data_IF_910820264975
#
_entry.id   IF_910820264975
#
_cell.length_a   1.000
_cell.length_b   1.000
_cell.length_c   1.000
_cell.angle_alpha   90.00
_cell.angle_beta   90.00
_cell.angle_gamma   90.00
#
_symmetry.space_group_name_H-M   'P 1'
#
loop_
_entity.id
_entity.type
_entity.pdbx_description
1 polymer ?
#
# COMPACT_ATOMS: atom_id res chain seq x y z
N UNK A 1 21.36 11.44 4.64
CA UNK A 1 21.15 9.97 5.55
C UNK A 1 20.55 9.38 4.38
N UNK A 2 20.26 8.08 4.44
CA UNK A 2 19.81 6.91 2.86
C UNK A 2 18.42 6.75 3.67
N UNK A 3 17.47 7.43 3.09
CA UNK A 3 15.81 6.55 4.13
C UNK A 3 16.40 5.05 3.54
N UNK A 4 15.66 4.21 4.77
CA UNK A 4 15.76 3.19 4.65
C UNK A 4 14.22 2.55 3.66
N UNK A 5 13.97 3.34 3.42
CA UNK A 5 12.45 2.42 2.62
C UNK A 5 12.78 2.12 0.98
N UNK A 6 11.70 0.72 0.92
CA UNK A 6 11.75 0.34 -0.11
C UNK A 6 11.66 1.37 -1.37
N UNK A 7 12.59 1.09 -3.02
CA UNK A 7 11.85 1.77 -4.02
C UNK A 7 10.61 2.31 -4.05
N UNK A 8 9.75 1.21 -3.94
CA UNK A 8 8.59 1.31 -4.48
C UNK A 8 7.73 2.46 -3.52
N UNK A 9 8.35 1.81 -2.49
CA UNK A 9 7.39 3.24 -1.13
C UNK A 9 8.16 4.83 -1.87
N UNK A 10 9.35 4.63 -1.95
CA UNK A 10 9.64 6.09 -2.29
C UNK A 10 8.68 6.09 -3.98
N UNK A 11 8.80 5.48 -4.92
CA UNK A 11 8.06 5.77 -6.38
C UNK A 11 6.61 6.34 -6.02
N UNK A 12 5.74 5.45 -4.73
CA UNK A 12 4.46 5.89 -4.28
C UNK A 12 4.50 7.19 -3.96
N UNK A 13 5.33 7.51 -3.14
CA UNK A 13 5.73 8.76 -2.38
C UNK A 13 5.80 10.05 -3.21
N UNK A 14 6.12 9.77 -4.18
CA UNK A 14 6.45 11.05 -5.75
C UNK A 14 5.05 10.96 -6.48
N UNK A 15 4.11 9.72 -6.44
CA UNK A 15 3.39 9.44 -7.19
C UNK A 15 1.94 10.46 -6.01
N UNK A 16 1.89 9.84 -5.05
CA UNK A 16 0.92 10.73 -4.21
C UNK A 16 1.50 12.12 -4.10
N UNK A 17 2.58 12.82 -3.70
CA UNK A 17 2.79 14.47 -3.94
C UNK A 17 2.76 14.84 -4.95
N UNK A 18 2.94 13.96 -6.29
CA UNK A 18 2.40 14.94 -7.62
C UNK A 18 0.77 15.06 -7.53
N UNK A 19 -0.27 13.59 -7.40
CA UNK A 19 -1.14 14.27 -7.07
C UNK A 19 -1.66 15.06 -5.85
N UNK A 20 -0.93 15.97 -5.01
CA UNK A 20 -1.04 16.40 -4.48
C UNK A 20 -1.46 16.34 -2.64
N UNK A 21 -1.02 15.17 -2.55
CA UNK A 21 -1.35 14.46 -1.22
C UNK A 21 -0.07 14.53 -0.31
N UNK A 22 -0.52 14.98 0.68
CA UNK A 22 0.88 14.88 2.13
C UNK A 22 0.67 13.78 2.43
N UNK A 23 1.90 13.13 2.66
CA UNK A 23 2.77 11.66 3.15
C UNK A 23 3.29 11.60 4.43
N UNK A 24 3.15 10.45 4.92
CA UNK A 24 3.92 9.76 5.96
C UNK A 24 3.78 8.51 6.01
N UNK A 25 5.38 8.28 6.20
CA UNK A 25 5.85 7.04 6.28
C UNK A 25 5.73 6.13 7.54
N UNK A 26 5.60 4.78 7.59
CA UNK A 26 5.89 3.79 8.35
C UNK A 26 4.81 3.97 9.56
N UNK A 27 4.04 4.10 9.29
CA UNK A 27 2.43 4.52 10.58
C UNK A 27 2.53 3.32 11.12
N UNK A 28 3.00 3.16 12.38
CA UNK A 28 2.99 1.89 13.30
C UNK A 28 1.73 1.40 13.91
N UNK A 29 0.97 0.54 13.96
CA UNK A 29 0.04 -0.42 14.86
C UNK A 29 0.03 -1.65 15.77
N UNK A 30 -1.09 -1.94 16.21
CA UNK A 30 -0.90 -3.16 17.12
C UNK A 30 -2.34 -3.13 17.74
N UNK A 31 -2.77 -4.39 18.05
CA UNK A 31 -3.88 -4.03 18.59
C UNK A 31 -4.34 -4.05 19.99
N UNK A 32 -5.21 -3.48 20.40
CA UNK A 32 -5.75 -3.10 21.69
C UNK A 32 -5.43 -4.14 22.70
N UNK A 33 -4.81 -4.41 23.70
CA UNK A 33 -4.29 -5.13 24.39
C UNK A 33 -5.57 -5.79 25.69
N UNK A 34 -6.42 -5.08 25.80
CA UNK A 34 -7.67 -5.44 26.18
C UNK A 34 -8.77 -6.18 25.16
N UNK A 35 -8.75 -6.21 24.22
CA UNK A 35 -9.15 -6.97 23.20
C UNK A 35 -9.41 -8.62 23.31
N UNK A 36 -10.28 -9.50 23.30
CA UNK A 36 -10.83 -10.55 23.91
C UNK A 36 -10.03 -11.28 23.38
N UNK A 37 -10.00 -11.38 22.10
CA UNK A 37 -8.97 -12.56 21.42
C UNK A 37 -7.29 -12.21 21.08
N UNK A 38 -6.82 -10.80 22.13
CA UNK A 38 -5.70 -10.77 22.31
C UNK A 38 -4.52 -11.67 23.00
N UNK A 39 -3.63 -12.05 22.16
CA UNK A 39 -2.93 -13.60 22.54
C UNK A 39 -1.09 -12.35 22.58
N UNK A 40 -0.80 -12.21 23.58
CA UNK A 40 0.39 -11.16 23.91
C UNK A 40 1.57 -11.60 22.95
N UNK A 41 1.86 -13.16 22.79
CA UNK A 41 3.05 -13.29 21.78
C UNK A 41 3.10 -13.31 20.46
N UNK A 42 1.82 -13.12 20.02
CA UNK A 42 1.34 -12.84 18.57
C UNK A 42 0.81 -11.47 18.41
N UNK A 43 0.57 -11.10 19.35
CA UNK A 43 -0.11 -9.38 19.01
C UNK A 43 0.82 -8.48 19.43
N UNK A 44 2.00 -8.78 20.35
CA UNK A 44 2.89 -7.27 20.80
C UNK A 44 3.60 -6.84 19.85
N UNK A 45 3.87 -7.86 18.51
CA UNK A 45 4.53 -6.84 17.32
C UNK A 45 3.91 -6.07 16.40
N UNK A 46 4.49 -4.47 16.36
CA UNK A 46 3.82 -3.57 15.40
C UNK A 46 3.38 -4.10 14.04
N UNK A 47 2.45 -3.57 13.36
CA UNK A 47 2.69 -3.74 11.53
C UNK A 47 2.53 -2.28 11.89
N UNK A 48 2.47 -1.83 10.42
CA UNK A 48 3.30 -0.76 9.78
C UNK A 48 1.85 -0.56 8.30
N UNK A 49 1.90 0.57 8.30
CA UNK A 49 1.17 0.97 7.16
C UNK A 49 2.23 1.95 6.31
N UNK A 50 2.77 0.82 5.46
CA UNK A 50 4.16 1.53 4.71
C UNK A 50 4.37 2.92 4.21
N UNK A 51 2.84 3.60 3.85
CA UNK A 51 2.35 4.92 2.93
C UNK A 51 1.13 5.22 3.46
N UNK A 52 0.87 6.28 4.33
CA UNK A 52 -0.45 7.03 4.86
C UNK A 52 -0.47 8.31 4.35
N UNK A 53 -1.68 8.91 3.57
CA UNK A 53 -1.14 9.99 2.38
C UNK A 53 -2.91 10.29 2.85
N UNK A 54 -2.87 12.02 3.02
CA UNK A 54 -4.14 12.90 2.93
C UNK A 54 -4.20 13.94 1.75
N UNK A 55 -5.05 14.18 1.13
CA UNK A 55 -5.08 15.39 -0.24
C UNK A 55 -6.33 16.35 0.47
N UNK A 56 -6.33 17.52 1.36
CA UNK A 56 -7.00 18.01 1.63
C UNK A 56 -8.30 18.96 0.83
N UNK A 57 -8.05 18.73 -0.58
CA UNK A 57 -8.63 19.09 -1.35
C UNK A 57 -9.91 18.42 -1.82
N UNK A 58 -9.56 17.04 -1.33
CA UNK A 58 -10.22 15.45 -2.31
C UNK A 58 -11.40 15.64 -0.91
N UNK A 59 -12.83 15.23 -1.09
CA UNK A 59 -13.87 14.13 -0.50
C UNK A 59 -13.98 12.41 -0.48
N UNK A 60 -14.39 12.13 0.27
CA UNK A 60 -15.03 10.65 0.31
C UNK A 60 -13.53 9.70 0.50
N UNK A 61 -13.54 8.80 0.30
CA UNK A 61 -12.93 7.82 0.23
C UNK A 61 -11.23 8.36 -0.11
N UNK A 62 -11.38 8.44 -1.54
CA UNK A 62 -10.26 9.20 -1.92
C UNK A 62 -9.50 10.52 -1.20
N UNK A 63 -9.99 10.65 -0.13
CA UNK A 63 -9.12 11.75 0.71
C UNK A 63 -8.05 11.34 1.19
N UNK A 64 -8.09 10.36 1.33
CA UNK A 64 -6.96 9.29 2.89
C UNK A 64 -6.61 8.07 1.49
N UNK A 65 -5.35 7.93 1.44
CA UNK A 65 -4.90 6.47 1.14
C UNK A 65 -4.15 5.91 2.42
N UNK A 66 -4.28 4.99 2.76
CA UNK A 66 -3.83 3.73 3.17
C UNK A 66 -2.77 2.90 2.52
N UNK A 67 -1.28 2.45 2.22
CA UNK A 67 -0.49 1.64 1.36
C UNK A 67 -0.12 0.62 1.98
N UNK A 68 -0.26 -0.28 1.75
CA UNK A 68 0.68 -1.25 1.83
C UNK A 68 1.42 -1.96 0.49
N UNK A 69 3.22 -1.81 0.39
CA UNK A 69 4.08 -1.74 -0.23
C UNK A 69 4.75 -3.66 -0.43
N UNK A 70 4.04 -4.39 -1.62
CA UNK A 70 4.72 -5.64 -1.48
C UNK A 70 5.74 -5.68 -2.73
N UNK A 71 7.05 -5.19 -2.69
CA UNK A 71 7.83 -5.44 -3.82
C UNK A 71 8.66 -6.76 -4.68
N UNK A 72 7.56 -7.32 -4.33
CA UNK A 72 7.73 -8.75 -5.08
C UNK A 72 8.35 -9.06 -6.24
N UNK A 73 9.52 -9.27 -6.75
CA UNK A 73 9.96 -8.99 -8.15
C UNK A 73 8.90 -10.37 -8.87
N UNK A 74 8.85 -11.47 -8.26
CA UNK A 74 7.93 -12.54 -9.46
C UNK A 74 6.71 -11.45 -9.62
N UNK A 75 5.91 -10.67 -8.80
CA UNK A 75 4.71 -10.17 -9.05
C UNK A 75 4.45 -10.70 -8.16
N UNK A 76 2.73 -9.86 -7.47
CA UNK A 76 0.91 -10.30 -6.96
C UNK A 76 0.28 -11.08 -7.77
N UNK A 77 0.34 -12.44 -7.09
CA UNK A 77 -1.11 -13.05 -7.93
C UNK A 77 -2.35 -13.11 -7.05
N UNK A 78 -3.29 -12.23 -7.45
CA UNK A 78 -4.34 -11.90 -6.33
C UNK A 78 -5.30 -13.63 -5.98
N UNK A 79 -5.40 -14.36 -7.06
CA UNK A 79 -6.31 -15.58 -7.48
C UNK A 79 -5.35 -16.64 -5.94
N UNK A 80 -4.00 -16.88 -6.33
CA UNK A 80 -3.05 -17.13 -5.71
C UNK A 80 -2.62 -17.31 -4.50
N UNK A 81 -2.78 -15.85 -3.61
CA UNK A 81 -2.65 -15.34 -2.28
C UNK A 81 -3.84 -15.29 -1.81
N UNK A 82 -4.82 -15.18 -2.09
CA UNK A 82 -6.14 -15.14 -1.47
C UNK A 82 -6.51 -16.68 -1.07
N UNK A 83 -6.32 -17.32 -2.28
CA UNK A 83 -6.63 -19.15 -2.41
C UNK A 83 -5.21 -19.50 -0.85
N UNK A 84 -4.20 -19.11 -0.69
CA UNK A 84 -3.33 -19.00 0.00
C UNK A 84 -3.61 -18.77 1.84
N UNK A 85 -4.57 -17.48 1.92
CA UNK A 85 -4.41 -17.08 3.18
C UNK A 85 -6.02 -17.94 3.49
N UNK A 86 -7.09 -18.37 2.42
CA UNK A 86 -8.31 -18.64 2.62
C UNK A 86 -7.86 -20.50 3.17
N UNK A 87 -7.13 -20.98 2.63
CA UNK A 87 -6.92 -22.08 2.89
C UNK A 87 -5.38 -22.48 3.95
N UNK A 88 -5.18 -21.35 4.82
CA UNK A 88 -4.02 -21.57 5.87
C UNK A 88 -2.72 -21.97 5.43
N UNK A 89 -1.97 -21.48 3.96
CA UNK A 89 -1.30 -22.29 3.61
C UNK A 89 0.18 -21.15 3.82
N UNK A 90 1.43 -21.87 4.16
CA UNK A 90 2.33 -21.24 4.28
C UNK A 90 3.49 -20.64 2.77
N UNK A 91 3.24 -19.83 2.41
CA UNK A 91 3.80 -19.05 1.41
C UNK A 91 5.11 -18.20 1.89
N UNK A 92 6.53 -18.34 1.17
CA UNK A 92 7.77 -17.93 1.61
C UNK A 92 8.09 -17.75 3.40
N UNK A 93 7.80 -19.16 3.92
CA UNK A 93 8.28 -19.34 5.34
C UNK A 93 7.59 -19.03 6.06
N UNK A 94 6.27 -18.14 5.72
CA UNK A 94 5.37 -17.77 6.94
C UNK A 94 3.67 -18.06 6.72
N UNK A 95 2.53 -18.28 7.08
CA UNK A 95 1.26 -17.96 6.80
C UNK A 95 0.85 -17.03 6.02
N UNK A 96 0.40 -17.61 5.27
CA UNK A 96 -0.01 -15.91 4.26
C UNK A 96 -0.86 -14.94 4.80
N UNK A 97 -1.38 -15.31 5.48
CA UNK A 97 -2.78 -14.12 5.88
C UNK A 97 -1.33 -13.15 6.77
N UNK A 98 -0.70 -13.35 7.37
CA UNK A 98 0.56 -12.64 8.30
C UNK A 98 0.98 -11.50 7.31
N UNK A 99 1.01 -11.86 6.20
CA UNK A 99 1.26 -10.49 5.04
C UNK A 99 0.17 -9.43 4.55
N UNK A 100 -1.01 -9.78 5.55
CA UNK A 100 -2.19 -9.09 5.44
C UNK A 100 -3.44 -9.39 6.22
N UNK A 101 -2.55 -9.12 7.69
CA UNK A 101 -3.22 -9.45 9.05
C UNK A 101 -4.38 -8.11 9.30
N UNK A 102 -3.96 -7.01 8.48
CA UNK A 102 -5.40 -5.85 8.75
C UNK A 102 -6.55 -6.49 8.20
N UNK A 103 -6.60 -6.63 6.78
CA UNK A 103 -7.06 -7.89 6.30
C UNK A 103 -8.39 -8.69 6.44
N UNK A 104 -7.54 -9.84 7.31
CA UNK A 104 -7.89 -11.39 7.42
C UNK A 104 -8.24 -11.12 8.91
N UNK A 105 -7.68 -10.53 9.99
CA UNK A 105 -8.05 -10.77 11.75
C UNK A 105 -8.54 -9.69 12.22
N UNK A 106 -9.61 -9.47 13.04
CA UNK A 106 -11.07 -8.99 13.68
C UNK A 106 -10.13 -7.61 14.29
N UNK A 107 -9.19 -8.08 14.92
CA UNK A 107 -8.57 -7.34 16.02
C UNK A 107 -7.51 -6.33 15.23
N UNK A 108 -6.67 -7.07 14.53
CA UNK A 108 -5.83 -6.12 13.51
C UNK A 108 -6.22 -4.70 12.47
N UNK A 109 -7.63 -5.52 12.07
CA UNK A 109 -8.15 -4.24 10.99
C UNK A 109 -8.72 -3.27 12.02
N UNK A 110 -9.54 -3.51 13.39
CA UNK A 110 -9.65 -2.47 14.34
C UNK A 110 -9.09 -1.68 14.19
N UNK A 111 -7.36 -2.12 14.98
CA UNK A 111 -6.32 -1.11 15.00
C UNK A 111 -5.75 -0.67 13.38
N UNK A 112 -5.95 -1.25 12.32
CA UNK A 112 -5.41 -0.01 11.27
C UNK A 112 -6.09 0.79 11.08
N UNK A 113 -7.95 0.52 10.87
CA UNK A 113 -8.65 1.63 10.95
C UNK A 113 -8.49 2.92 12.19
N UNK A 114 -7.85 2.31 13.58
CA UNK A 114 -8.18 3.19 14.57
C UNK A 114 -7.12 4.09 14.21
N UNK A 115 -5.67 3.51 13.60
CA UNK A 115 -4.60 4.21 13.28
C UNK A 115 -4.66 5.27 12.40
N UNK A 116 -5.53 5.03 11.25
CA UNK A 116 -6.08 5.64 10.36
C UNK A 116 -6.77 6.80 10.71
N UNK A 117 -7.81 6.60 11.69
CA UNK A 117 -8.13 7.59 12.25
C UNK A 117 -7.33 8.58 12.92
N UNK A 118 -7.10 8.09 13.99
CA UNK A 118 -6.18 8.86 14.65
C UNK A 118 -5.05 10.05 14.02
N UNK A 119 -4.74 9.36 12.74
CA UNK A 119 -3.94 10.37 12.49
C UNK A 119 -4.34 11.28 11.22
N UNK A 120 -5.46 11.07 10.77
CA UNK A 120 -6.52 11.49 9.52
C UNK A 120 -7.29 12.41 10.11
N UNK A 121 -8.10 11.39 11.07
CA UNK A 121 -9.62 12.15 11.80
C UNK A 121 -10.64 11.49 10.87
N UNK A 122 -10.02 10.74 9.68
CA UNK A 122 -11.25 10.14 9.15
C UNK A 122 -11.39 8.91 9.23
N UNK A 123 -12.53 8.09 8.98
CA UNK A 123 -12.46 6.17 9.04
C UNK A 123 -12.84 6.10 7.77
N UNK A 124 -13.15 7.11 6.18
CA UNK A 124 -13.20 6.62 5.29
C UNK A 124 -11.71 6.82 4.64
N UNK A 125 -11.89 5.73 3.59
CA UNK A 125 -9.83 5.91 3.11
C UNK A 125 -10.19 4.43 2.10
N UNK A 126 -8.69 4.53 1.13
CA UNK A 126 -9.00 3.55 0.33
C UNK A 126 -7.90 2.36 0.42
N UNK A 127 -7.93 1.84 0.67
CA UNK A 127 -6.38 0.89 0.95
C UNK A 127 -6.00 0.20 -0.24
N UNK A 128 -4.48 0.67 -0.65
CA UNK A 128 -3.83 0.27 -1.66
C UNK A 128 -2.68 -0.80 -1.12
N UNK A 129 -2.89 -1.45 -2.69
CA UNK A 129 -1.53 -2.52 -2.50
C UNK A 129 -1.23 -2.34 -3.21
N UNK A 130 0.44 -1.73 -3.43
CA UNK A 130 1.15 -1.31 -4.19
C UNK A 130 1.90 -2.48 -4.24
N UNK A 131 2.52 -2.72 -5.85
CA UNK A 131 3.03 -4.07 -6.15
C UNK A 131 4.11 -3.70 -7.35
N UNK A 132 5.16 -4.79 -7.41
CA UNK A 132 5.90 -4.51 -8.55
C UNK A 132 4.95 -4.65 -10.32
N UNK A 133 4.30 -5.81 -9.79
CA UNK A 133 3.69 -6.43 -11.03
C UNK A 133 2.76 -7.53 -10.38
N UNK A 134 1.35 -7.20 -11.61
CA UNK A 134 0.01 -8.12 -11.26
C UNK A 134 0.28 -9.19 -12.42
N UNK A 135 -0.34 -10.83 -11.34
CA UNK A 135 -0.37 -11.78 -12.43
C UNK A 135 -1.48 -12.01 -12.50
N UNK A 136 -2.41 -11.94 -13.38
CA UNK A 136 -3.89 -12.51 -13.15
C UNK A 136 -4.32 -11.28 -13.30
N UNK A 137 -6.00 -11.74 -12.51
CA UNK A 137 -6.97 -10.75 -12.93
C UNK A 137 -7.13 -10.34 -11.22
N UNK A 138 -7.08 -9.07 -11.28
CA UNK A 138 -6.55 -7.75 -9.71
C UNK A 138 -8.29 -7.72 -9.44
N UNK A 139 -9.52 -7.92 -10.10
CA UNK A 139 -10.70 -8.04 -9.35
C UNK A 139 -11.10 -8.50 -7.99
N UNK A 140 -10.49 -9.94 -8.15
CA UNK A 140 -10.86 -11.05 -7.49
C UNK A 140 -10.39 -10.06 -6.15
N UNK A 141 -8.53 -9.50 -5.79
CA UNK A 141 -8.41 -9.24 -4.25
C UNK A 141 -9.13 -8.04 -4.24
N UNK A 142 -9.58 -6.79 -5.33
CA UNK A 142 -10.20 -5.56 -4.87
C UNK A 142 -11.57 -5.65 -4.70
N UNK A 143 -12.33 -7.38 -5.20
CA UNK A 143 -13.61 -6.92 -4.85
C UNK A 143 -14.08 -7.52 -4.13
N UNK A 144 -13.25 -8.34 -2.84
CA UNK A 144 -13.11 -9.52 -2.00
C UNK A 144 -14.09 -8.58 -0.83
N UNK A 145 -14.94 -9.43 -0.80
CA UNK A 145 -16.11 -9.02 0.37
C UNK A 145 -15.55 -9.38 2.11
N UNK A 146 -14.75 -10.09 2.45
CA UNK A 146 -14.37 -10.56 3.53
C UNK A 146 -13.24 -9.35 3.66
N UNK A 147 -12.70 -9.01 3.04
CA UNK A 147 -11.60 -7.96 3.16
C UNK A 147 -12.68 -6.34 3.27
N UNK A 148 -13.27 -6.44 2.32
CA UNK A 148 -13.88 -5.09 1.95
C UNK A 148 -14.69 -4.99 3.66
N UNK A 149 -15.58 -5.93 4.02
CA UNK A 149 -16.03 -5.92 5.56
C UNK A 149 -15.21 -5.50 6.63
N UNK A 150 -13.54 -6.22 6.88
CA UNK A 150 -12.82 -6.11 7.68
C UNK A 150 -12.29 -4.56 7.67
N UNK A 151 -12.41 -3.65 6.55
CA UNK A 151 -12.37 -1.75 6.30
C UNK A 151 -13.36 -1.76 6.51
N UNK A 152 -14.50 -2.30 7.37
CA UNK A 152 -15.83 -1.30 7.43
C UNK A 152 -16.53 -0.47 5.94
N UNK A 153 -16.38 -1.41 4.91
CA UNK A 153 -16.63 -1.01 3.74
C UNK A 153 -15.85 -0.76 2.38
N UNK A 154 -14.78 0.06 3.34
CA UNK A 154 -14.03 1.30 2.44
C UNK A 154 -13.04 0.34 1.02
N UNK A 155 -12.97 1.04 -0.12
CA UNK A 155 -12.87 0.62 -1.31
C UNK A 155 -11.41 -0.09 -1.25
N UNK A 156 -10.59 -1.09 -1.95
CA UNK A 156 -9.30 -2.18 -1.61
C UNK A 156 -9.07 -1.90 -3.65
N UNK A 157 -7.74 -1.79 -3.85
CA UNK A 157 -7.19 -1.02 -4.77
C UNK A 157 -5.87 -1.90 -4.66
N UNK A 158 -5.36 -2.23 -5.99
CA UNK A 158 -4.36 -2.69 -6.59
C UNK A 158 -3.71 -1.59 -7.32
N UNK A 159 -2.74 -1.24 -7.15
CA UNK A 159 -1.39 -0.20 -7.90
C UNK A 159 0.03 -0.95 -8.26
N UNK A 160 0.08 -0.79 -9.61
CA UNK A 160 1.43 -1.10 -10.47
C UNK A 160 2.58 -0.19 -10.13
N UNK A 161 4.01 -0.72 -10.28
CA UNK A 161 4.93 0.39 -10.52
C UNK A 161 4.81 0.67 -12.07
N UNK A 162 4.53 0.19 -12.88
CA UNK A 162 3.79 0.43 -14.29
C UNK A 162 2.81 1.69 -14.33
N UNK A 163 1.71 1.12 -13.62
CA UNK A 163 0.49 2.39 -13.37
C UNK A 163 1.22 4.13 -13.26
N UNK A 164 2.20 3.43 -11.96
CA UNK A 164 2.80 4.87 -10.77
C UNK A 164 3.69 5.29 -12.32
N UNK A 165 4.55 5.02 -12.77
CA UNK A 165 5.35 5.57 -13.83
C UNK A 165 4.51 6.38 -15.11
N UNK A 166 3.95 5.54 -15.48
CA UNK A 166 2.89 6.01 -16.76
C UNK A 166 1.93 6.82 -16.48
N UNK A 167 1.92 7.25 -14.85
CA UNK A 167 1.34 8.33 -14.22
C UNK A 167 2.24 9.57 -14.33
N UNK A 168 3.39 9.68 -13.62
CA UNK A 168 3.97 10.29 -13.71
C UNK A 168 5.00 10.86 -14.07
N UNK A 169 4.88 10.19 -15.16
CA UNK A 169 6.14 10.45 -16.33
C UNK A 169 5.55 11.76 -17.42
N UNK A 170 4.40 11.75 -18.09
CA UNK A 170 3.56 12.62 -18.91
C UNK A 170 3.98 13.84 -18.26
N UNK A 171 3.83 14.29 -16.85
CA UNK A 171 3.40 15.50 -16.12
C UNK A 171 4.68 15.71 -14.90
N UNK A 172 6.00 14.57 -15.35
CA UNK A 172 7.18 15.47 -14.65
C UNK A 172 7.38 16.75 -15.56
N UNK A 173 7.63 17.67 -14.98
CA UNK A 173 8.12 19.14 -15.73
C UNK A 173 9.49 19.36 -15.64
N UNK A 174 9.95 20.16 -16.38
CA UNK A 174 11.27 20.83 -15.76
C UNK A 174 11.45 21.93 -14.49
N UNK A 175 11.47 21.95 -13.99
CA UNK A 175 10.78 22.26 -12.45
C UNK A 175 10.91 21.00 -11.34
N UNK A 176 12.06 21.29 -10.77
CA UNK A 176 12.55 19.90 -9.95
C UNK A 176 11.65 19.20 -9.46
N UNK A 177 11.78 17.94 -8.94
CA UNK A 177 11.01 16.85 -8.29
C UNK A 177 10.82 17.02 -6.66
N UNK A 178 9.95 16.46 -6.35
CA UNK A 178 9.78 16.87 -4.55
C UNK A 178 11.08 15.73 -3.80
N UNK A 179 10.84 14.37 -4.65
CA UNK A 179 11.94 13.21 -3.99
C UNK A 179 13.03 12.80 -4.99
N UNK A 180 14.08 12.27 -4.50
CA UNK A 180 14.92 11.38 -5.41
C UNK A 180 14.58 11.15 -6.38
N UNK A 181 13.77 10.48 -6.22
CA UNK A 181 12.96 8.91 -7.10
C UNK A 181 12.56 10.09 -8.27
N UNK A 182 12.03 11.15 -7.76
CA UNK A 182 11.46 11.96 -9.39
C UNK A 182 12.62 13.12 -10.09
N UNK A 183 13.58 13.20 -9.21
CA UNK A 183 14.74 13.38 -10.13
C UNK A 183 15.60 12.80 -10.85
N UNK A 184 15.85 11.67 -10.50
CA UNK A 184 16.08 9.97 -11.52
C UNK A 184 15.27 10.48 -12.19
N UNK A 185 14.03 10.12 -12.20
CA UNK A 185 12.81 9.90 -13.43
C UNK A 185 13.00 11.13 -14.61
N UNK A 186 13.69 12.33 -13.93
CA UNK A 186 13.53 13.30 -14.76
C UNK A 186 14.77 13.32 -15.60
N UNK A 187 15.91 13.28 -14.87
CA UNK A 187 17.46 12.76 -15.49
C UNK A 187 16.90 11.88 -16.23
N UNK A 188 16.00 10.66 -16.24
CA UNK A 188 16.21 9.97 -17.70
C UNK A 188 14.86 10.11 -18.84
N UNK A 189 14.11 10.82 -18.43
CA UNK A 189 13.32 11.37 -19.38
C UNK A 189 14.16 12.54 -20.51
N UNK A 190 15.04 13.68 -19.55
CA UNK A 190 15.88 14.44 -20.41
C UNK A 190 16.79 13.84 -20.94
N UNK A 191 17.66 12.64 -20.46
CA UNK A 191 18.86 11.83 -21.72
C UNK A 191 18.08 10.67 -22.40
N UNK A 192 17.14 10.69 -22.50
CA UNK A 192 16.36 9.97 -23.40
C UNK A 192 16.66 8.68 -24.12
N UNK A 193 17.38 8.19 -21.98
CA UNK A 193 16.91 6.85 -21.79
C UNK A 193 15.86 5.99 -22.40
N UNK A 194 15.36 5.20 -22.81
CA UNK A 194 14.57 4.15 -22.69
C UNK A 194 14.82 2.66 -21.98
N UNK A 195 13.90 2.45 -21.50
CA UNK A 195 13.95 1.46 -20.75
C UNK A 195 12.81 0.18 -21.22
N UNK A 196 13.08 -0.52 -21.57
CA UNK A 196 12.57 -1.89 -22.65
C UNK A 196 12.12 -2.67 -21.47
N UNK A 197 10.84 -2.65 -21.50
CA UNK A 197 10.46 -4.67 -20.37
C UNK A 197 10.10 -5.63 -21.23
N UNK A 198 10.43 -6.75 -20.84
CA UNK A 198 10.16 -7.84 -21.71
C UNK A 198 8.97 -7.48 -21.31
N UNK A 199 8.06 -8.65 -22.23
CA UNK A 199 6.35 -8.06 -22.27
C UNK A 199 6.24 -10.12 -21.29
#
# INVERSE_FOLDING_TARGET
>A
MATKEDILEQLIEEYLIHKGYFVRHNIKYLPRKDHPDFVSNQDSNHSDIDILAINPLLEGSNRVYAVSCKSWQSGFNPTFELNCIRNQRTVRGREAWRGFRELVIPKWSEAFIKVIQDNTGMKKFTYILAVAKINGDRSVWENDQEFRRALEGNPIRILTFKEVIEDILPNLRQTVAATEVGRILQMFKVSGVQMEGNQ
#
